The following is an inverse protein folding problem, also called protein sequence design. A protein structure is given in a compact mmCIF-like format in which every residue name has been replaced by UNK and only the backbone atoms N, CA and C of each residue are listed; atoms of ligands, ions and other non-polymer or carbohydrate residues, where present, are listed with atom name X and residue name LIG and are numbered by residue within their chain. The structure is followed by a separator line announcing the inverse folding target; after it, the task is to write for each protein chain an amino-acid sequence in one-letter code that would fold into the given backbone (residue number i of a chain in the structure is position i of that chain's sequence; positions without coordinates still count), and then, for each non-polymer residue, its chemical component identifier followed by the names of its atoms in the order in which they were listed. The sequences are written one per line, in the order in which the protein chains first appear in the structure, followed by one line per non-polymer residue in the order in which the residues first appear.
data_IF_808492282363
#
_entry.id   IF_808492282363
#
_cell.length_a   1.000
_cell.length_b   1.000
_cell.length_c   1.000
_cell.angle_alpha   90.00
_cell.angle_beta   90.00
_cell.angle_gamma   90.00
#
_symmetry.space_group_name_H-M   'P 1'
#
loop_
_entity.id
_entity.type
_entity.pdbx_description
1 polymer ?
#
# COMPACT_ATOMS: atom_id res chain seq x y z
N UNK A 1 -0.94 -40.65 -2.75
CA UNK A 1 -0.66 -40.16 -3.88
C UNK A 1 -2.07 -40.28 -5.15
N UNK A 2 -2.85 -41.10 -4.68
CA UNK A 2 -3.91 -40.78 -5.88
C UNK A 2 -5.16 -39.27 -5.11
N UNK A 3 -4.81 -39.00 -3.95
CA UNK A 3 -5.88 -37.72 -3.81
C UNK A 3 -5.21 -36.17 -4.12
N UNK A 4 -4.24 -36.22 -4.82
CA UNK A 4 -3.34 -35.06 -5.68
C UNK A 4 -4.22 -35.28 -7.03
N UNK A 5 -4.05 -36.26 -7.27
CA UNK A 5 -4.20 -35.91 -8.97
C UNK A 5 -5.81 -35.57 -9.39
N UNK A 6 -6.47 -35.76 -8.53
CA UNK A 6 -7.72 -35.21 -8.91
C UNK A 6 -8.20 -33.68 -8.54
N UNK A 7 -7.81 -33.08 -7.59
CA UNK A 7 -7.56 -31.70 -7.76
C UNK A 7 -6.97 -30.89 -8.48
N UNK A 8 -6.33 -31.56 -9.38
CA UNK A 8 -5.03 -30.94 -10.67
C UNK A 8 -6.38 -31.39 -11.65
N UNK A 9 -6.98 -32.02 -11.88
CA UNK A 9 -7.61 -32.12 -13.11
C UNK A 9 -9.39 -31.19 -12.60
N UNK A 10 -9.69 -31.30 -11.43
CA UNK A 10 -10.76 -29.86 -11.36
C UNK A 10 -10.31 -28.60 -11.48
N UNK A 11 -9.29 -28.32 -11.42
CA UNK A 11 -8.74 -26.81 -11.33
C UNK A 11 -8.35 -26.86 -13.01
N UNK A 12 -7.79 -27.42 -13.80
CA UNK A 12 -7.63 -27.26 -14.99
C UNK A 12 -9.11 -27.16 -16.08
N UNK A 13 -9.83 -28.08 -15.52
CA UNK A 13 -11.16 -28.02 -16.14
C UNK A 13 -12.07 -26.64 -15.93
N UNK A 14 -11.87 -26.28 -15.05
CA UNK A 14 -12.19 -24.74 -14.68
C UNK A 14 -11.70 -23.88 -15.05
N UNK A 15 -10.01 -23.57 -15.49
CA UNK A 15 -9.61 -23.08 -15.85
C UNK A 15 -9.86 -23.00 -17.54
N UNK A 16 -10.28 -24.34 -18.03
CA UNK A 16 -10.60 -23.82 -19.68
C UNK A 16 -11.45 -23.48 -19.80
N UNK A 17 -12.61 -23.47 -18.96
CA UNK A 17 -14.07 -22.78 -19.16
C UNK A 17 -13.71 -21.46 -19.14
N UNK A 18 -13.10 -20.94 -18.21
CA UNK A 18 -12.63 -19.72 -18.30
C UNK A 18 -12.05 -19.16 -19.37
N UNK A 19 -10.67 -19.76 -19.95
CA UNK A 19 -9.98 -19.21 -20.54
C UNK A 19 -11.15 -18.92 -22.55
N UNK A 20 -12.29 -19.71 -22.58
CA UNK A 20 -13.12 -19.61 -23.78
C UNK A 20 -14.02 -18.81 -23.22
N UNK A 21 -14.24 -18.32 -21.80
CA UNK A 21 -14.43 -16.54 -22.20
C UNK A 21 -13.53 -15.44 -22.51
N UNK A 22 -12.24 -15.50 -22.38
CA UNK A 22 -11.43 -14.57 -22.94
C UNK A 22 -11.19 -14.47 -24.66
N UNK A 23 -11.68 -15.66 -25.27
CA UNK A 23 -12.30 -15.36 -26.58
C UNK A 23 -13.23 -15.14 -26.99
N UNK A 24 -14.13 -14.67 -26.36
CA UNK A 24 -15.19 -13.98 -26.59
C UNK A 24 -15.15 -12.71 -26.18
N UNK A 25 -14.16 -11.97 -25.59
CA UNK A 25 -13.89 -10.53 -25.10
C UNK A 25 -13.28 -9.87 -26.32
N UNK A 26 -12.75 -10.28 -27.39
CA UNK A 26 -12.00 -9.45 -28.41
C UNK A 26 -12.78 -9.57 -29.67
N UNK A 27 -14.26 -10.49 -29.76
CA UNK A 27 -15.34 -10.07 -30.07
C UNK A 27 -16.42 -9.12 -29.87
N UNK A 28 -16.39 -9.03 -28.68
CA UNK A 28 -17.37 -7.90 -27.85
C UNK A 28 -16.68 -6.74 -28.26
N UNK A 29 -15.62 -6.19 -28.35
CA UNK A 29 -14.43 -5.32 -28.30
C UNK A 29 -14.43 -4.88 -29.85
N UNK A 30 -14.51 -5.75 -30.64
CA UNK A 30 -14.38 -5.41 -32.21
C UNK A 30 -16.01 -5.14 -32.39
N UNK A 31 -17.37 -5.65 -31.34
CA UNK A 31 -18.53 -5.33 -31.88
C UNK A 31 -18.92 -3.68 -31.32
N UNK A 32 -18.17 -3.29 -30.25
CA UNK A 32 -18.25 -1.83 -29.87
C UNK A 32 -17.63 -0.39 -30.41
N UNK A 33 -16.39 -0.77 -31.09
CA UNK A 33 -15.84 0.17 -31.57
C UNK A 33 -15.69 -0.14 -33.10
N UNK A 34 -16.41 -0.73 -33.74
CA UNK A 34 -17.26 -0.58 -35.15
C UNK A 34 -18.61 -0.16 -35.51
N UNK A 35 -18.43 1.75 -35.90
CA UNK A 35 -19.14 1.90 -36.17
C UNK A 35 -20.54 1.36 -36.58
N UNK A 36 -21.75 1.30 -36.12
CA UNK A 36 -22.78 0.07 -37.23
C UNK A 36 -22.92 1.20 -38.06
N UNK A 37 -22.27 0.60 -39.23
CA UNK A 37 -23.33 0.89 -40.75
C UNK A 37 -24.54 1.03 -40.71
N UNK A 38 -25.14 2.54 -40.94
CA UNK A 38 -26.55 2.28 -42.07
C UNK A 38 -27.70 1.53 -41.72
N UNK A 39 -28.53 2.32 -40.18
CA UNK A 39 -29.79 2.17 -40.16
C UNK A 39 -30.74 3.22 -39.93
N UNK A 40 -31.15 4.32 -40.36
CA UNK A 40 -31.58 5.51 -40.41
C UNK A 40 -32.95 4.83 -38.96
N UNK A 41 -32.86 5.82 -37.94
CA UNK A 41 -33.85 6.39 -36.95
C UNK A 41 -33.63 8.09 -36.86
N UNK A 42 -34.55 8.35 -38.14
CA UNK A 42 -34.78 10.03 -38.04
C UNK A 42 -35.97 10.31 -37.43
N UNK A 43 -35.73 11.18 -36.27
CA UNK A 43 -36.73 11.80 -34.89
C UNK A 43 -35.96 11.83 -34.03
N UNK A 44 -36.32 13.30 -33.17
CA UNK A 44 -35.63 13.75 -31.68
C UNK A 44 -35.34 12.80 -30.80
N UNK A 45 -36.37 12.30 -30.47
CA UNK A 45 -36.58 10.91 -30.04
C UNK A 45 -35.35 9.78 -30.07
N UNK A 46 -35.00 9.32 -30.98
CA UNK A 46 -34.58 8.13 -31.13
C UNK A 46 -32.79 8.36 -31.04
N UNK A 47 -32.43 10.06 -31.42
CA UNK A 47 -31.27 9.82 -31.10
C UNK A 47 -30.67 9.90 -29.68
N UNK A 48 -31.33 10.81 -29.19
CA UNK A 48 -31.14 10.25 -27.96
C UNK A 48 -31.42 9.02 -26.91
N UNK A 49 -32.04 7.93 -27.82
CA UNK A 49 -31.59 7.12 -26.71
C UNK A 49 -31.06 6.30 -27.07
N UNK A 50 -29.96 6.33 -28.85
CA UNK A 50 -28.99 5.73 -29.11
C UNK A 50 -27.58 6.12 -28.60
N UNK A 51 -27.92 7.90 -28.09
CA UNK A 51 -26.80 8.05 -27.58
C UNK A 51 -26.55 8.06 -25.29
N UNK A 52 -28.08 7.85 -25.14
CA UNK A 52 -28.02 7.31 -23.77
C UNK A 52 -27.48 5.73 -23.73
N UNK A 53 -28.16 4.89 -24.88
CA UNK A 53 -27.57 3.18 -24.71
C UNK A 53 -25.77 3.17 -25.31
N UNK A 54 -25.20 3.85 -25.70
CA UNK A 54 -23.74 4.24 -26.01
C UNK A 54 -23.15 4.40 -24.88
N UNK A 55 -23.45 5.64 -24.36
CA UNK A 55 -23.39 5.90 -22.66
C UNK A 55 -23.09 4.33 -21.55
N UNK A 56 -24.40 3.85 -21.52
CA UNK A 56 -24.72 3.00 -20.66
C UNK A 56 -23.70 1.36 -20.99
N UNK A 57 -23.58 1.20 -22.34
CA UNK A 57 -22.57 0.10 -23.21
C UNK A 57 -21.01 0.64 -22.52
N UNK A 58 -20.89 1.54 -23.03
CA UNK A 58 -19.39 2.28 -22.75
C UNK A 58 -19.02 2.23 -21.01
N UNK A 59 -19.79 2.39 -20.19
CA UNK A 59 -19.75 2.70 -19.06
C UNK A 59 -19.49 0.70 -18.16
N UNK A 60 -21.02 0.01 -18.62
CA UNK A 60 -20.72 -1.34 -18.36
C UNK A 60 -19.27 -2.26 -19.55
N UNK A 61 -18.95 -1.67 -20.21
CA UNK A 61 -17.80 -1.53 -21.07
C UNK A 61 -16.24 -1.69 -19.89
N UNK A 62 -16.34 -0.55 -19.42
CA UNK A 62 -14.97 0.24 -18.64
C UNK A 62 -15.28 -0.52 -17.00
N UNK A 63 -16.44 -1.07 -16.42
CA UNK A 63 -16.14 -1.69 -15.38
C UNK A 63 -16.08 -3.40 -15.74
N UNK A 64 -16.19 -3.69 -16.96
CA UNK A 64 -15.57 -4.87 -17.31
C UNK A 64 -14.75 -5.58 -18.08
N UNK A 65 -13.56 -4.27 -18.28
CA UNK A 65 -12.23 -4.04 -18.40
C UNK A 65 -11.60 -3.89 -17.18
N UNK A 66 -12.18 -3.11 -15.97
CA UNK A 66 -11.78 -2.82 -14.37
C UNK A 66 -11.60 -4.45 -13.84
N UNK A 67 -12.97 -5.23 -14.31
CA UNK A 67 -12.73 -6.71 -13.54
C UNK A 67 -11.93 -7.42 -13.86
N UNK A 68 -11.48 -7.40 -15.36
CA UNK A 68 -10.59 -8.15 -16.28
C UNK A 68 -9.20 -7.86 -15.59
N UNK A 69 -9.38 -6.65 -15.65
CA UNK A 69 -7.46 -6.03 -14.96
C UNK A 69 -7.47 -6.43 -13.89
N UNK A 70 -8.14 -6.81 -12.85
CA UNK A 70 -7.66 -7.14 -11.56
C UNK A 70 -8.13 -9.13 -11.68
N UNK A 71 -8.40 -9.51 -12.37
CA UNK A 71 -8.23 -10.59 -12.91
C UNK A 71 -7.27 -11.46 -13.95
N UNK A 72 -6.18 -10.41 -14.68
CA UNK A 72 -5.31 -10.90 -15.22
C UNK A 72 -4.10 -10.54 -14.21
N UNK A 73 -4.28 -9.59 -13.36
CA UNK A 73 -3.04 -9.75 -12.33
C UNK A 73 -2.87 -11.56 -11.72
N UNK A 74 -4.30 -12.20 -11.38
CA UNK A 74 -3.85 -13.08 -11.03
C UNK A 74 -3.35 -14.73 -11.73
N UNK A 75 -3.47 -14.42 -13.02
CA UNK A 75 -3.13 -15.64 -14.07
C UNK A 75 -2.07 -15.57 -14.49
N UNK A 76 -1.10 -14.11 -14.32
CA UNK A 76 0.52 -14.09 -14.79
C UNK A 76 1.01 -14.35 -13.22
N UNK A 77 0.47 -14.07 -12.02
CA UNK A 77 1.18 -14.97 -11.23
C UNK A 77 0.60 -16.61 -11.02
N UNK A 78 0.17 -17.31 -11.81
CA UNK A 78 -0.01 -18.35 -11.50
C UNK A 78 0.30 -19.29 -13.21
N UNK A 79 0.89 -18.52 -13.85
CA UNK A 79 2.00 -19.14 -14.73
C UNK A 79 3.36 -18.80 -14.20
N UNK A 80 3.56 -17.66 -13.65
CA UNK A 80 5.21 -17.15 -12.70
C UNK A 80 4.77 -18.34 -12.27
N UNK A 81 3.97 -19.32 -10.98
CA UNK A 81 3.84 -20.42 -9.70
C UNK A 81 4.21 -21.89 -10.85
N UNK A 82 4.09 -21.70 -12.12
CA UNK A 82 3.93 -23.21 -13.05
C UNK A 82 5.41 -23.44 -13.63
N UNK A 83 5.74 -21.93 -14.03
CA UNK A 83 6.79 -22.07 -15.01
C UNK A 83 8.50 -22.28 -13.86
N UNK A 84 7.88 -21.81 -12.62
CA UNK A 84 9.08 -21.79 -11.18
C UNK A 84 8.46 -23.38 -10.65
N UNK A 85 7.40 -24.29 -10.43
CA UNK A 85 6.93 -24.83 -10.21
C UNK A 85 8.22 -26.46 -11.13
N UNK A 86 8.46 -25.81 -12.53
CA UNK A 86 9.36 -26.53 -13.53
C UNK A 86 10.80 -26.81 -12.79
N UNK A 87 11.03 -25.27 -12.26
CA UNK A 87 12.07 -25.16 -12.74
C UNK A 87 12.95 -25.53 -10.90
N UNK A 88 11.57 -25.97 -9.69
CA UNK A 88 12.13 -26.37 -8.66
C UNK A 88 12.71 -27.38 -8.87
N UNK A 89 11.92 -28.56 -9.76
CA UNK A 89 11.73 -29.90 -10.04
C UNK A 89 12.55 -30.37 -10.76
N UNK A 90 13.71 -29.55 -11.41
CA UNK A 90 15.12 -30.15 -12.48
C UNK A 90 16.19 -29.21 -12.09
N UNK A 91 16.32 -28.76 -10.81
CA UNK A 91 17.91 -28.29 -10.97
C UNK A 91 18.18 -29.61 -9.64
N UNK A 92 19.15 -30.11 -10.05
CA UNK A 92 20.08 -30.69 -9.17
C UNK A 92 20.05 -29.92 -7.74
N UNK A 93 20.12 -30.94 -7.02
CA UNK A 93 19.85 -30.09 -5.53
C UNK A 93 21.57 -29.75 -5.02
N UNK A 94 21.39 -28.21 -4.85
CA UNK A 94 22.43 -27.53 -4.13
C UNK A 94 22.68 -28.17 -2.68
N UNK A 95 24.20 -29.30 -2.61
CA UNK A 95 24.30 -29.61 -0.87
C UNK A 95 24.11 -28.20 -0.09
N UNK A 96 22.91 -27.37 0.22
CA UNK A 96 23.32 -26.42 1.19
C UNK A 96 22.40 -26.89 2.48
N UNK A 97 23.17 -26.77 3.51
CA UNK A 97 22.52 -26.69 5.00
C UNK A 97 21.14 -25.98 5.32
N UNK A 98 19.58 -27.08 5.91
CA UNK A 98 19.02 -26.38 5.62
C UNK A 98 18.41 -25.09 6.80
N UNK A 99 19.07 -24.58 7.08
CA UNK A 99 19.37 -23.52 8.04
C UNK A 99 19.02 -21.89 7.79
N UNK A 100 19.62 -21.95 6.23
CA UNK A 100 19.63 -20.99 5.41
C UNK A 100 18.79 -20.46 4.28
N UNK A 101 17.20 -21.33 4.28
CA UNK A 101 16.35 -21.20 3.38
C UNK A 101 15.26 -20.30 3.90
N UNK A 102 15.18 -20.64 5.23
CA UNK A 102 14.33 -20.20 5.24
C UNK A 102 14.35 -18.29 6.39
N UNK A 103 15.41 -17.60 6.01
CA UNK A 103 15.30 -16.17 6.08
C UNK A 103 14.71 -15.69 4.64
N UNK A 104 15.82 -16.13 3.67
CA UNK A 104 15.71 -15.94 2.10
C UNK A 104 14.11 -15.42 2.12
N UNK A 105 12.94 -16.58 2.20
CA UNK A 105 11.55 -16.15 1.77
C UNK A 105 10.70 -15.24 2.67
N UNK A 106 11.57 -14.22 3.64
CA UNK A 106 10.95 -13.62 4.34
C UNK A 106 11.34 -12.19 3.64
N UNK A 107 12.37 -11.79 3.37
CA UNK A 107 13.51 -11.07 3.05
C UNK A 107 12.64 -10.49 1.60
N UNK A 108 11.71 -10.87 0.64
CA UNK A 108 10.99 -10.52 -0.05
C UNK A 108 9.91 -9.31 -0.20
N UNK A 109 10.71 -8.31 -0.08
CA UNK A 109 9.95 -7.12 0.43
C UNK A 109 9.83 -6.71 1.71
N UNK A 110 10.75 -7.39 2.82
CA UNK A 110 10.79 -6.25 4.16
C UNK A 110 11.54 -5.50 4.04
N UNK A 111 12.02 -4.21 4.47
CA UNK A 111 12.95 -2.64 4.59
C UNK A 111 13.66 -3.62 5.72
N UNK A 112 14.72 -2.79 6.29
CA UNK A 112 15.89 -3.22 6.55
C UNK A 112 15.66 -1.88 8.13
N UNK A 113 16.90 -2.22 9.32
CA UNK A 113 16.68 -2.04 10.50
C UNK A 113 18.10 -1.73 10.83
N UNK A 114 18.79 -0.35 10.63
CA UNK A 114 20.03 0.31 11.00
C UNK A 114 20.07 0.68 12.17
N UNK A 115 20.95 -0.15 13.39
CA UNK A 115 21.10 0.47 14.66
C UNK A 115 22.83 0.10 14.64
N UNK A 116 23.66 0.58 14.21
CA UNK A 116 25.08 0.52 14.13
C UNK A 116 25.24 1.92 14.80
N UNK A 117 24.74 2.89 14.44
CA UNK A 117 24.80 4.13 14.81
C UNK A 117 24.61 4.52 16.44
N UNK A 118 23.72 4.00 16.45
CA UNK A 118 22.56 4.31 17.79
C UNK A 118 21.84 3.11 17.76
N UNK A 119 21.05 3.39 19.64
CA UNK A 119 19.68 2.46 19.70
C UNK A 119 18.71 2.93 19.62
N UNK A 120 17.54 2.60 19.05
CA UNK A 120 16.03 3.01 19.13
C UNK A 120 15.85 2.97 20.77
N UNK A 121 14.34 3.90 21.13
CA UNK A 121 14.36 3.38 22.46
C UNK A 121 13.21 2.21 21.96
N UNK A 122 12.45 1.51 23.13
CA UNK A 122 12.15 0.62 23.19
C UNK A 122 10.18 1.28 22.54
N UNK A 123 9.70 2.07 22.21
CA UNK A 123 8.78 2.90 21.30
C UNK A 123 9.26 3.36 20.05
N UNK A 124 10.52 3.94 19.90
CA UNK A 124 11.23 3.98 18.33
C UNK A 124 11.16 2.70 17.87
N UNK A 125 12.08 1.72 18.49
CA UNK A 125 11.89 0.34 18.02
C UNK A 125 10.97 -0.17 17.39
N UNK A 126 9.48 -0.06 17.88
CA UNK A 126 8.47 -0.48 17.56
C UNK A 126 8.05 0.28 15.61
N UNK A 127 8.26 1.31 16.13
CA UNK A 127 7.82 2.40 14.89
C UNK A 127 8.77 1.80 13.73
N UNK A 128 10.02 1.90 14.03
CA UNK A 128 11.19 1.47 13.16
C UNK A 128 10.62 -0.19 12.34
N UNK A 129 10.22 -1.07 13.31
CA UNK A 129 9.86 -2.60 12.68
C UNK A 129 8.64 -2.40 11.89
N UNK A 130 7.59 -1.82 12.56
CA UNK A 130 6.48 -1.41 11.37
C UNK A 130 6.80 -0.90 10.14
N UNK A 131 7.49 0.15 10.27
CA UNK A 131 8.05 0.63 8.64
C UNK A 131 8.88 -0.54 7.74
N UNK A 132 9.98 -1.06 8.57
CA UNK A 132 10.43 -2.33 7.54
C UNK A 132 10.19 -3.24 7.12
N UNK A 133 8.52 -3.40 7.88
CA UNK A 133 7.63 -4.44 7.90
C UNK A 133 7.14 -3.66 6.89
N UNK A 134 6.47 -2.60 6.27
CA UNK A 134 6.27 -2.10 5.20
C UNK A 134 7.12 -1.67 3.98
N UNK A 135 8.25 -2.27 3.93
CA UNK A 135 9.13 -2.14 3.00
C UNK A 135 10.49 -1.04 3.07
N UNK A 136 10.12 -0.45 4.23
CA UNK A 136 11.10 0.99 4.50
C UNK A 136 12.40 0.93 5.14
N UNK A 137 13.75 1.18 4.94
CA UNK A 137 14.89 1.10 5.20
C UNK A 137 15.03 2.20 6.05
N UNK A 138 15.22 1.79 7.30
CA UNK A 138 14.96 2.81 9.02
C UNK A 138 16.06 2.78 9.03
N UNK A 139 17.12 3.84 9.66
CA UNK A 139 18.30 4.06 10.70
C UNK A 139 18.45 5.22 11.08
N UNK A 140 18.81 4.50 12.17
CA UNK A 140 18.97 5.20 13.64
C UNK A 140 19.70 6.71 12.89
N UNK A 141 19.66 7.89 13.86
CA UNK A 141 20.83 8.84 13.99
C UNK A 141 21.09 8.88 15.21
N UNK A 142 22.36 8.67 15.56
CA UNK A 142 22.62 9.54 17.40
C UNK A 142 22.26 10.61 17.49
N UNK A 143 22.14 10.90 18.74
CA UNK A 143 21.89 12.27 19.74
C UNK A 143 23.10 12.75 19.45
N UNK A 144 22.57 14.07 19.16
CA UNK A 144 24.35 14.79 19.19
C UNK A 144 25.14 14.99 20.39
N UNK A 145 26.20 15.09 20.17
CA UNK A 145 27.16 15.90 21.82
C UNK A 145 26.91 16.70 22.01
N UNK A 146 27.05 17.81 20.87
CA UNK A 146 26.98 19.34 21.17
C UNK A 146 26.00 19.66 21.83
N UNK A 147 25.90 20.42 23.02
CA UNK A 147 25.21 20.84 23.66
C UNK A 147 24.27 21.97 22.76
N UNK A 148 22.91 22.13 22.84
CA UNK A 148 21.99 22.77 22.52
C UNK A 148 21.60 22.19 20.60
N UNK A 149 22.12 21.49 20.37
CA UNK A 149 22.62 20.67 18.88
C UNK A 149 21.33 19.53 19.33
N UNK A 150 19.99 19.35 18.51
CA UNK A 150 19.43 18.33 18.59
C UNK A 150 19.17 17.64 16.66
N UNK A 151 19.15 16.13 16.66
CA UNK A 151 19.27 15.50 15.57
C UNK A 151 17.96 14.50 15.45
N UNK A 152 17.38 14.65 14.61
CA UNK A 152 16.37 13.67 14.29
C UNK A 152 16.11 12.43 14.59
N UNK A 153 15.21 11.90 15.09
CA UNK A 153 15.44 10.41 15.83
C UNK A 153 15.64 9.20 14.52
N UNK A 154 15.65 9.31 13.65
CA UNK A 154 15.62 8.40 12.19
C UNK A 154 15.86 9.52 10.66
N UNK A 155 16.63 7.95 9.53
CA UNK A 155 16.38 8.15 8.12
C UNK A 155 15.62 7.07 7.94
N UNK A 156 14.37 7.58 7.58
CA UNK A 156 13.20 6.84 6.50
C UNK A 156 13.44 6.68 5.16
N UNK A 157 13.85 6.01 4.33
CA UNK A 157 14.14 5.79 2.87
C UNK A 157 15.28 7.17 2.67
N UNK A 158 16.02 7.20 3.53
CA UNK A 158 17.21 8.57 3.49
C UNK A 158 17.09 9.68 3.86
N UNK A 159 15.51 9.81 4.10
CA UNK A 159 14.99 11.01 4.95
C UNK A 159 14.63 11.35 6.20
N UNK A 160 15.13 12.27 6.38
CA UNK A 160 15.33 12.81 8.10
C UNK A 160 14.13 12.71 8.67
N UNK A 161 13.34 11.93 9.82
CA UNK A 161 12.33 11.45 10.29
C UNK A 161 12.36 11.86 11.63
N UNK A 162 11.22 12.70 12.24
CA UNK A 162 10.79 12.63 13.65
C UNK A 162 10.03 11.08 13.79
N UNK A 163 10.01 10.65 15.19
CA UNK A 163 9.07 9.56 16.05
C UNK A 163 8.80 10.56 16.92
N UNK A 164 7.02 10.44 17.42
CA UNK A 164 6.01 10.64 18.36
C UNK A 164 5.30 9.79 18.30
N UNK A 165 4.94 9.39 19.90
CA UNK A 165 4.06 8.87 20.56
C UNK A 165 3.36 9.87 21.98
N UNK A 166 1.65 8.91 22.00
CA UNK A 166 1.11 10.21 22.84
C UNK A 166 1.53 9.63 24.61
N UNK A 167 1.80 10.57 25.00
CA UNK A 167 2.03 10.30 26.51
C UNK A 167 0.31 10.58 27.24
N UNK A 168 -0.14 11.25 26.73
CA UNK A 168 -2.14 11.16 27.29
C UNK A 168 -2.18 9.49 26.63
N UNK A 169 -3.20 9.24 27.96
CA UNK A 169 -3.92 7.75 27.43
C UNK A 169 -4.82 8.17 26.21
N UNK A 170 -5.47 9.15 26.38
CA UNK A 170 -7.14 9.75 25.94
C UNK A 170 -6.89 11.02 25.18
N UNK A 171 -5.74 10.55 23.84
CA UNK A 171 -5.73 11.99 23.32
C UNK A 171 -7.00 12.04 21.94
N UNK A 172 -6.73 13.67 21.50
CA UNK A 172 -8.02 14.11 20.66
C UNK A 172 -7.32 14.70 19.57
N UNK A 173 -8.03 15.12 18.73
CA UNK A 173 -7.18 15.87 18.09
C UNK A 173 -6.84 17.37 18.18
N UNK A 174 -7.25 18.06 19.31
CA UNK A 174 -6.31 19.14 20.32
C UNK A 174 -5.15 18.71 20.56
N UNK A 175 -5.08 17.49 21.08
CA UNK A 175 -4.34 16.92 21.88
C UNK A 175 -3.03 16.63 20.46
N UNK A 176 -3.64 15.87 19.37
CA UNK A 176 -2.59 15.88 18.34
C UNK A 176 -1.90 17.23 17.49
N UNK A 177 -3.12 18.30 17.59
CA UNK A 177 -2.58 19.76 17.14
C UNK A 177 -1.61 20.27 17.99
N UNK A 178 -1.62 19.97 19.06
CA UNK A 178 -0.45 20.66 19.64
C UNK A 178 0.56 20.19 20.35
N UNK A 179 0.80 18.58 19.97
CA UNK A 179 1.93 18.17 19.97
C UNK A 179 2.68 18.06 19.07
N UNK A 180 1.54 18.44 17.68
CA UNK A 180 2.73 18.57 16.22
C UNK A 180 2.99 20.52 16.57
N UNK A 181 2.45 21.30 16.87
CA UNK A 181 3.15 22.49 17.50
C UNK A 181 4.00 22.81 18.51
N UNK A 182 4.01 21.94 19.44
CA UNK A 182 5.11 21.97 20.47
C UNK A 182 6.34 21.37 19.82
N UNK A 183 6.40 20.61 18.60
CA UNK A 183 7.52 20.02 18.19
C UNK A 183 8.10 20.87 17.25
N UNK A 184 7.22 21.51 16.13
CA UNK A 184 7.88 22.17 15.58
C UNK A 184 8.06 23.39 16.01
N UNK A 185 7.57 24.30 16.95
CA UNK A 185 7.78 25.18 17.64
C UNK A 185 9.30 25.02 17.98
N UNK A 186 9.47 24.13 18.87
CA UNK A 186 11.13 23.79 19.25
C UNK A 186 12.26 23.72 18.44
N UNK A 187 12.38 24.00 16.89
CA UNK A 187 13.05 23.59 15.97
C UNK A 187 13.41 22.32 15.52
N UNK A 188 11.71 21.69 14.60
CA UNK A 188 11.62 21.13 14.40
C UNK A 188 12.81 19.79 13.59
N UNK A 189 12.97 18.95 14.89
CA UNK A 189 14.50 18.25 14.30
C UNK A 189 14.63 17.69 12.45
N UNK A 190 13.28 17.54 11.89
CA UNK A 190 12.79 17.08 10.52
C UNK A 190 11.85 18.17 9.83
N UNK A 191 11.71 17.59 9.01
CA UNK A 191 10.54 18.06 8.08
C UNK A 191 9.70 16.93 7.72
N UNK A 192 9.99 15.91 8.44
CA UNK A 192 8.95 14.33 8.43
C UNK A 192 8.78 14.14 9.96
N UNK A 193 7.38 13.76 10.12
CA UNK A 193 7.21 13.66 11.19
C UNK A 193 6.11 11.96 11.05
N UNK A 194 6.64 11.08 12.14
CA UNK A 194 5.46 9.73 12.52
C UNK A 194 4.67 9.96 13.75
N UNK A 195 3.89 9.91 14.30
CA UNK A 195 3.16 9.88 15.06
C UNK A 195 2.40 8.61 15.21
N UNK A 196 2.67 7.92 16.30
CA UNK A 196 2.32 6.23 16.71
C UNK A 196 1.02 6.76 17.52
N UNK A 197 0.33 6.53 16.88
CA UNK A 197 -1.11 6.14 17.96
C UNK A 197 -1.72 4.79 18.36
N UNK A 198 -1.21 3.76 17.69
CA UNK A 198 -1.54 2.27 17.65
C UNK A 198 -2.42 1.61 19.08
N UNK A 199 -1.70 2.16 20.55
CA UNK A 199 -2.08 1.98 21.56
C UNK A 199 -2.50 3.21 22.36
N UNK A 200 -3.27 3.65 21.41
CA UNK A 200 -4.49 5.01 21.70
C UNK A 200 -6.18 4.35 21.65
N UNK A 201 -6.97 3.96 22.39
CA UNK A 201 -7.80 3.28 22.22
C UNK A 201 -8.80 4.74 21.75
N UNK A 202 -9.88 4.58 21.23
CA UNK A 202 -10.45 6.03 21.13
C UNK A 202 -10.30 6.70 20.44
N UNK A 203 -8.46 6.96 19.85
CA UNK A 203 -8.00 8.22 19.11
C UNK A 203 -8.30 7.49 17.08
N UNK A 204 -9.06 8.38 16.75
CA UNK A 204 -9.85 7.82 15.54
C UNK A 204 -9.22 8.49 14.02
N UNK A 205 -8.85 7.85 13.29
CA UNK A 205 -8.24 8.75 11.65
C UNK A 205 -9.32 10.02 11.36
N UNK A 206 -10.86 9.97 12.00
CA UNK A 206 -11.04 11.57 11.76
C UNK A 206 -10.48 12.23 12.83
N UNK A 207 -10.30 12.16 14.24
CA UNK A 207 -9.58 12.91 14.80
C UNK A 207 -8.09 13.30 14.74
N UNK A 208 -7.40 12.38 13.98
CA UNK A 208 -6.18 12.24 13.31
C UNK A 208 -6.72 13.46 12.22
N UNK A 209 -7.10 13.63 11.23
CA UNK A 209 -7.27 14.30 9.93
C UNK A 209 -8.10 15.64 10.65
N UNK A 210 -8.70 15.67 11.57
CA UNK A 210 -8.97 17.23 12.37
C UNK A 210 -7.66 17.74 12.96
N UNK A 211 -7.43 17.04 13.91
CA UNK A 211 -5.86 17.42 14.51
C UNK A 211 -4.90 18.02 13.94
N UNK A 212 -4.74 17.27 12.59
CA UNK A 212 -3.94 17.80 11.11
C UNK A 212 -4.02 19.12 10.45
N UNK A 213 -5.17 19.02 10.28
CA UNK A 213 -6.29 20.57 9.86
C UNK A 213 -6.16 21.63 10.35
N UNK A 214 -6.95 21.52 12.20
CA UNK A 214 -6.31 22.45 13.10
C UNK A 214 -5.00 22.42 13.27
N UNK A 215 -4.12 22.00 13.10
CA UNK A 215 -2.05 22.75 13.50
C UNK A 215 -2.19 23.15 11.97
N UNK A 216 -2.33 22.67 10.64
CA UNK A 216 -2.48 23.29 9.60
C UNK A 216 -3.23 25.17 8.98
N UNK A 217 -3.84 25.04 9.95
CA UNK A 217 -4.76 26.56 10.18
C UNK A 217 -3.78 27.66 11.18
N UNK A 218 -2.87 27.57 11.89
CA UNK A 218 -1.66 28.39 12.50
C UNK A 218 -0.65 28.87 11.83
N UNK A 219 -0.80 29.08 10.96
CA UNK A 219 0.38 29.70 10.07
C UNK A 219 1.81 29.45 10.39
N UNK A 220 2.23 28.28 11.09
CA UNK A 220 3.59 27.88 11.62
C UNK A 220 4.13 27.11 10.45
N UNK A 221 5.54 27.28 10.35
CA UNK A 221 6.61 26.69 9.50
C UNK A 221 6.87 25.65 10.26
N UNK A 222 5.93 24.24 9.71
CA UNK A 222 5.85 23.38 10.75
C UNK A 222 6.06 21.94 9.24
N UNK A 223 5.48 21.12 9.31
CA UNK A 223 6.54 19.73 8.28
C UNK A 223 5.91 19.58 6.81
N UNK A 224 6.74 18.86 6.24
CA UNK A 224 6.01 18.97 4.73
C UNK A 224 5.68 17.55 4.69
N UNK A 225 5.54 16.63 5.79
CA UNK A 225 4.80 15.46 5.92
C UNK A 225 4.89 15.05 7.18
N UNK A 226 3.32 14.33 7.34
CA UNK A 226 2.67 14.11 8.91
C UNK A 226 2.21 12.93 8.72
N UNK A 227 2.93 11.31 9.19
CA UNK A 227 1.94 10.09 9.66
C UNK A 227 1.67 10.25 10.65
N UNK A 228 0.10 9.47 10.72
CA UNK A 228 -0.38 9.51 11.71
C UNK A 228 -0.92 7.59 11.79
N UNK A 229 -0.54 6.51 12.45
CA UNK A 229 -0.43 5.60 12.87
C UNK A 229 -1.31 5.37 13.73
N UNK A 230 -2.75 5.04 13.61
CA UNK A 230 -3.78 4.20 14.58
C UNK A 230 -3.96 2.19 14.66
N UNK A 231 -4.49 2.21 15.22
CA UNK A 231 -5.38 0.83 15.43
C UNK A 231 -5.86 0.31 14.43
N UNK A 232 -4.98 -0.19 13.34
CA UNK A 232 -5.79 -0.93 11.92
C UNK A 232 -6.10 0.24 11.08
N UNK A 233 -5.66 1.82 10.97
CA UNK A 233 -5.88 2.57 10.20
C UNK A 233 -4.31 3.31 10.11
N UNK A 234 -4.72 4.29 8.96
CA UNK A 234 -3.48 5.45 8.95
C UNK A 234 -3.61 6.68 8.26
N UNK A 235 -3.01 7.69 8.26
CA UNK A 235 -3.32 9.08 7.69
C UNK A 235 -1.85 9.67 7.49
N UNK A 236 -1.69 10.31 6.18
CA UNK A 236 -0.91 10.82 6.03
C UNK A 236 -1.42 12.19 5.36
N UNK A 237 -0.24 13.21 5.57
CA UNK A 237 -0.60 14.75 5.19
C UNK A 237 0.45 15.16 4.70
N UNK A 238 1.11 16.20 3.44
CA UNK A 238 0.64 15.97 2.48
C UNK A 238 1.50 14.05 1.99
#
# INVERSE_FOLDING_TARGET
MEHTRNTIGDIVEDTSAELAAVTGVAIVVSLLTTPIGGGVVEGGAGAAVVDAAGVRMAAVASEFVIAIGGAVSTVAAAEAGAALAMAINNTPDPNVTQHEATQVSNDVGRGTIDESAGKFTPEERRLAERLAAEGKDVKKIPESTTPGLRTPDALVDGRPTEFKGFTKPDPNDLTLSRTLEGSSKKGGQAREIIIDATDKPGFTQEMATKGVERFLGKDIDGYDKIRVIGDGWNFTWP
#
